data_IF_328014129634
#
_entry.id   IF_328014129634
#
_cell.length_a   1.000
_cell.length_b   1.000
_cell.length_c   1.000
_cell.angle_alpha   90.00
_cell.angle_beta   90.00
_cell.angle_gamma   90.00
#
_symmetry.space_group_name_H-M   'P 1'
#
loop_
_entity.id
_entity.type
_entity.pdbx_description
1 polymer ?
#
# COMPACT_ATOMS: atom_id res chain seq x y z
N UNK A 1 -21.68 20.23 -19.11
CA UNK A 1 -20.23 20.26 -18.60
C UNK A 1 -19.81 18.75 -18.29
N UNK A 2 -20.20 17.96 -18.39
CA UNK A 2 -19.71 16.63 -16.94
C UNK A 2 -18.79 15.08 -17.92
N UNK A 3 -18.65 15.43 -19.39
CA UNK A 3 -18.54 14.26 -20.02
C UNK A 3 -17.11 14.77 -20.27
N UNK A 4 -16.15 15.48 -20.05
CA UNK A 4 -14.34 15.52 -20.11
C UNK A 4 -13.64 14.10 -19.56
N UNK A 5 -14.09 13.02 -18.89
CA UNK A 5 -13.34 12.13 -18.38
C UNK A 5 -14.89 11.00 -19.03
N UNK A 6 -14.55 9.66 -19.39
CA UNK A 6 -15.08 8.39 -19.97
C UNK A 6 -15.45 8.19 -18.66
N UNK A 7 -17.06 6.94 -18.37
CA UNK A 7 -17.43 6.88 -17.82
C UNK A 7 -16.53 6.08 -17.19
N UNK A 8 -16.25 5.50 -16.03
CA UNK A 8 -15.98 3.64 -15.80
C UNK A 8 -16.67 2.64 -16.34
N UNK A 9 -16.17 1.64 -17.24
CA UNK A 9 -16.44 0.41 -17.69
C UNK A 9 -16.16 -0.66 -16.88
N UNK A 10 -16.65 -1.47 -17.75
CA UNK A 10 -16.46 -3.13 -16.84
C UNK A 10 -14.82 -3.04 -17.05
N UNK A 11 -14.54 -3.80 -15.37
CA UNK A 11 -12.93 -4.02 -15.27
C UNK A 11 -13.01 -5.28 -14.61
N UNK A 12 -11.69 -5.52 -14.84
CA UNK A 12 -11.38 -7.17 -14.69
C UNK A 12 -12.21 -7.82 -13.29
N UNK A 13 -12.20 -6.85 -12.17
CA UNK A 13 -13.01 -7.73 -11.15
C UNK A 13 -14.40 -7.51 -11.78
N UNK A 14 -15.09 -7.03 -11.99
CA UNK A 14 -16.70 -7.41 -12.86
C UNK A 14 -15.99 -8.51 -13.67
N UNK A 15 -15.45 -9.64 -14.74
CA UNK A 15 -15.68 -9.93 -15.26
C UNK A 15 -15.07 -11.52 -14.30
N UNK A 16 -14.66 -11.27 -13.48
CA UNK A 16 -14.04 -12.32 -12.49
C UNK A 16 -15.19 -12.93 -11.40
N UNK A 17 -16.02 -11.50 -11.42
CA UNK A 17 -17.38 -12.07 -10.67
C UNK A 17 -18.37 -12.40 -11.54
N UNK A 18 -18.28 -12.04 -12.80
CA UNK A 18 -19.49 -12.51 -13.79
C UNK A 18 -19.27 -14.27 -14.43
N UNK A 19 -18.04 -14.53 -14.34
CA UNK A 19 -17.38 -15.72 -14.41
C UNK A 19 -16.36 -16.33 -13.59
N UNK A 20 -17.03 -16.66 -12.43
CA UNK A 20 -16.21 -17.30 -11.19
C UNK A 20 -15.36 -18.83 -11.91
N UNK A 21 -16.10 -19.53 -12.95
CA UNK A 21 -15.93 -21.00 -13.03
C UNK A 21 -13.68 -20.88 -13.91
N UNK A 22 -14.03 -19.36 -14.21
CA UNK A 22 -12.98 -19.28 -15.02
C UNK A 22 -11.70 -18.49 -14.32
N UNK A 23 -10.62 -19.18 -14.08
CA UNK A 23 -9.42 -18.98 -13.35
C UNK A 23 -8.57 -17.56 -13.96
N UNK A 24 -9.01 -16.55 -13.73
CA UNK A 24 -8.57 -15.28 -14.56
C UNK A 24 -7.67 -14.66 -13.58
N UNK A 25 -6.59 -14.44 -14.32
CA UNK A 25 -5.61 -14.01 -13.17
C UNK A 25 -5.08 -12.41 -13.18
N UNK A 26 -5.13 -11.38 -13.01
CA UNK A 26 -4.61 -9.85 -13.25
C UNK A 26 -3.51 -9.75 -12.66
N UNK A 27 -2.28 -9.85 -13.74
CA UNK A 27 -0.56 -9.63 -13.96
C UNK A 27 -0.14 -8.56 -13.50
N UNK A 28 -0.58 -7.70 -13.41
CA UNK A 28 -0.55 -6.25 -12.85
C UNK A 28 -0.98 -5.77 -11.33
N UNK A 29 -1.67 -6.56 -10.96
CA UNK A 29 -2.43 -6.86 -9.75
C UNK A 29 -0.96 -7.55 -8.97
N UNK A 30 -1.02 -8.91 -9.84
CA UNK A 30 0.03 -9.97 -8.87
C UNK A 30 1.24 -9.47 -8.33
N UNK A 31 2.04 -8.31 -9.44
CA UNK A 31 3.02 -8.00 -9.59
C UNK A 31 3.21 -7.29 -8.80
N UNK A 32 1.96 -6.41 -8.30
CA UNK A 32 2.13 -5.58 -7.09
C UNK A 32 2.00 -6.15 -5.68
N UNK A 33 1.56 -7.27 -5.82
CA UNK A 33 1.22 -7.96 -4.63
C UNK A 33 2.68 -8.51 -3.93
N UNK A 34 3.44 -8.81 -5.02
CA UNK A 34 4.65 -9.22 -5.00
C UNK A 34 5.52 -8.57 -4.65
N UNK A 35 5.35 -7.06 -5.24
CA UNK A 35 6.15 -6.04 -4.75
C UNK A 35 5.98 -5.75 -3.14
N UNK A 36 4.59 -5.98 -2.95
CA UNK A 36 4.65 -5.50 -1.15
C UNK A 36 4.69 -6.81 -0.60
N UNK A 37 5.03 -7.94 -0.78
CA UNK A 37 5.70 -9.07 -0.18
C UNK A 37 6.93 -9.02 -0.23
N UNK A 38 7.79 -8.64 -1.28
CA UNK A 38 9.45 -8.54 -1.08
C UNK A 38 9.88 -7.19 -0.04
N UNK A 39 8.70 -5.76 0.07
CA UNK A 39 9.37 -4.89 0.81
C UNK A 39 8.76 -5.31 2.31
N UNK A 40 7.81 -6.42 2.60
CA UNK A 40 7.23 -6.67 3.76
C UNK A 40 8.42 -7.16 4.47
N UNK A 41 8.85 -7.95 3.33
CA UNK A 41 10.43 -9.07 3.70
C UNK A 41 11.47 -8.43 4.23
N UNK A 42 11.20 -7.19 3.68
CA UNK A 42 12.92 -6.39 3.94
C UNK A 42 12.34 -5.45 4.80
N UNK A 43 11.27 -5.40 5.83
CA UNK A 43 10.94 -4.32 6.75
C UNK A 43 10.62 -3.54 6.20
N UNK A 44 10.77 -2.65 4.95
CA UNK A 44 10.38 -1.60 3.88
C UNK A 44 8.47 -1.60 4.16
N UNK A 45 7.48 -2.26 4.51
CA UNK A 45 6.16 -2.77 4.37
C UNK A 45 5.95 -1.35 4.80
N UNK A 46 4.41 -1.13 4.79
CA UNK A 46 3.64 0.35 4.92
C UNK A 46 3.37 0.48 6.80
N UNK A 47 3.81 0.97 7.13
CA UNK A 47 3.64 1.00 8.49
C UNK A 47 1.79 1.07 9.12
N UNK A 48 1.49 0.50 10.00
CA UNK A 48 0.58 0.20 10.49
C UNK A 48 -0.88 1.55 10.90
N UNK A 49 -1.69 1.64 9.90
CA UNK A 49 -2.33 2.87 9.93
C UNK A 49 -2.81 3.06 11.26
N UNK A 50 -2.84 3.86 11.78
CA UNK A 50 -3.71 4.47 12.78
C UNK A 50 -5.24 4.53 12.96
N UNK A 51 -6.26 4.24 13.68
CA UNK A 51 -7.30 3.83 13.16
C UNK A 51 -7.93 4.95 14.81
N UNK A 52 -7.12 4.64 15.46
CA UNK A 52 -7.93 5.52 16.81
C UNK A 52 -6.92 6.52 17.08
N UNK A 53 -7.24 7.59 17.95
CA UNK A 53 -7.03 8.42 18.80
C UNK A 53 -5.71 8.53 19.38
N UNK A 54 -5.86 7.10 19.95
CA UNK A 54 -4.66 6.59 21.36
C UNK A 54 -3.55 6.04 19.99
N UNK A 55 -4.38 5.39 19.33
CA UNK A 55 -2.99 4.70 18.67
C UNK A 55 -2.21 5.90 17.89
N UNK A 56 -2.90 7.04 18.39
CA UNK A 56 -2.02 8.31 17.05
C UNK A 56 -0.80 8.58 18.01
N UNK A 57 -0.80 8.68 19.27
CA UNK A 57 -0.30 9.24 20.39
C UNK A 57 1.09 8.44 20.61
N UNK A 58 0.58 7.00 19.91
CA UNK A 58 2.00 6.48 20.57
C UNK A 58 3.13 6.30 19.49
N UNK A 59 3.37 7.09 18.36
CA UNK A 59 3.99 7.39 17.31
C UNK A 59 4.72 8.60 17.18
N UNK A 60 4.31 9.73 17.64
CA UNK A 60 4.69 11.09 17.86
C UNK A 60 5.89 11.09 18.28
N UNK A 61 6.39 10.33 19.05
CA UNK A 61 8.36 10.58 19.63
C UNK A 61 9.16 10.19 19.21
N UNK A 62 8.59 9.03 18.23
CA UNK A 62 9.84 8.07 17.31
C UNK A 62 10.75 9.17 15.89
N UNK A 63 11.06 10.40 16.54
CA UNK A 63 11.71 10.95 15.62
C UNK A 63 13.13 10.31 16.04
N UNK A 64 13.58 9.68 14.40
CA UNK A 64 14.83 9.33 14.59
C UNK A 64 15.74 10.08 14.80
N UNK A 65 17.13 10.10 16.01
CA UNK A 65 17.79 10.49 16.52
C UNK A 65 18.90 9.85 14.91
N UNK A 66 19.04 10.61 13.85
CA UNK A 66 20.26 10.45 13.23
C UNK A 66 21.40 10.70 13.66
N UNK A 67 21.91 9.93 14.25
CA UNK A 67 23.42 10.19 13.80
C UNK A 67 24.34 11.41 13.95
N UNK A 68 24.22 12.12 15.47
CA UNK A 68 25.33 13.15 15.42
C UNK A 68 26.74 12.57 16.47
N UNK A 69 27.27 12.35 15.71
CA UNK A 69 28.80 11.57 16.44
C UNK A 69 29.63 12.90 16.26
N UNK A 70 29.95 13.41 17.39
CA UNK A 70 30.88 14.87 17.68
C UNK A 70 31.50 14.02 18.47
N UNK A 71 32.84 13.80 17.22
CA UNK A 71 34.09 13.21 17.73
C UNK A 71 34.87 14.49 19.22
N UNK A 72 35.01 14.42 19.59
CA UNK A 72 35.27 15.26 20.78
C UNK A 72 37.06 15.75 20.67
N UNK A 73 37.03 17.13 20.95
CA UNK A 73 38.44 18.01 20.83
C UNK A 73 39.38 17.18 21.42
#
# INVERSE_FOLDING_TARGET
MAAYYPRKVVTFRDLQKAYPDLETWDEQEEDRLEGIRVAKQRGKGAPKKKRTLEESKKFTGKKKKSVVIEEKA
#
